data_IF_248443272702
#
_entry.id   IF_248443272702
#
_cell.length_a   1.000
_cell.length_b   1.000
_cell.length_c   1.000
_cell.angle_alpha   90.00
_cell.angle_beta   90.00
_cell.angle_gamma   90.00
#
_symmetry.space_group_name_H-M   'P 1'
#
loop_
_entity.id
_entity.type
_entity.pdbx_description
1 polymer ?
#
# COMPACT_ATOMS: atom_id res chain seq x y z
N UNK A 1 63.33 0.27 -41.47
CA UNK A 1 63.06 0.04 -40.55
C UNK A 1 61.38 0.60 -40.58
N UNK A 2 60.40 -0.20 -40.42
CA UNK A 2 59.22 -0.24 -40.55
C UNK A 2 58.32 -0.13 -38.90
N UNK A 3 58.05 0.94 -38.77
CA UNK A 3 56.98 1.68 -38.05
C UNK A 3 55.91 1.02 -38.05
N UNK A 4 55.57 0.21 -36.90
CA UNK A 4 54.25 -0.69 -36.90
C UNK A 4 53.33 0.28 -35.95
N UNK A 5 51.98 0.64 -35.99
CA UNK A 5 51.25 1.21 -35.81
C UNK A 5 50.65 0.61 -34.65
N UNK A 6 50.21 0.38 -33.85
CA UNK A 6 49.74 -0.41 -32.68
C UNK A 6 48.04 0.13 -32.74
N UNK A 7 47.21 -0.39 -33.21
CA UNK A 7 46.21 0.01 -32.85
C UNK A 7 45.14 -0.50 -31.54
N UNK A 8 45.12 0.42 -30.58
CA UNK A 8 44.53 0.30 -29.77
C UNK A 8 43.11 0.12 -29.60
N UNK A 9 42.41 -0.90 -29.24
CA UNK A 9 41.19 -1.25 -29.60
C UNK A 9 40.48 -1.73 -28.29
N UNK A 10 39.73 0.21 -27.80
CA UNK A 10 39.00 0.60 -26.68
C UNK A 10 38.05 -0.67 -26.76
N UNK A 11 37.70 -1.98 -26.26
CA UNK A 11 36.93 -2.71 -25.68
C UNK A 11 35.89 -1.87 -24.24
N UNK A 12 35.28 -0.86 -24.90
CA UNK A 12 34.17 -0.57 -23.72
C UNK A 12 32.84 -1.51 -22.83
N UNK A 13 33.79 -1.90 -21.93
CA UNK A 13 33.20 -2.82 -21.28
C UNK A 13 32.20 -2.01 -19.98
N UNK A 14 31.04 -1.65 -20.74
CA UNK A 14 29.87 -1.17 -20.29
C UNK A 14 29.61 -2.48 -18.62
N UNK A 15 29.46 -1.71 -17.70
CA UNK A 15 28.98 -2.68 -16.24
C UNK A 15 26.91 -2.85 -16.62
N UNK A 16 27.17 -4.00 -17.61
CA UNK A 16 25.46 -4.26 -17.60
C UNK A 16 25.18 -4.65 -15.66
N UNK A 17 24.39 -3.70 -15.44
CA UNK A 17 23.28 -3.44 -14.19
C UNK A 17 22.65 -4.65 -13.86
N UNK A 18 23.22 -5.65 -14.12
CA UNK A 18 22.71 -7.08 -13.71
C UNK A 18 21.20 -6.54 -12.57
N UNK A 19 20.17 -5.92 -13.36
CA UNK A 19 19.26 -5.78 -12.33
C UNK A 19 18.71 -7.27 -11.79
N UNK A 20 19.27 -8.39 -11.23
CA UNK A 20 18.88 -9.27 -10.07
C UNK A 20 17.98 -9.03 -9.07
N UNK A 21 16.89 -8.56 -9.86
CA UNK A 21 15.58 -8.62 -8.86
C UNK A 21 14.33 -8.70 -10.02
N UNK A 22 13.38 -9.55 -9.78
CA UNK A 22 12.12 -10.38 -10.25
C UNK A 22 11.43 -8.95 -10.67
N UNK A 23 10.78 -8.55 -11.96
CA UNK A 23 9.98 -7.99 -11.95
C UNK A 23 8.67 -7.86 -11.11
N UNK A 24 8.59 -6.88 -10.00
CA UNK A 24 7.20 -6.83 -9.32
C UNK A 24 6.35 -7.01 -9.78
N UNK A 25 4.73 -7.91 -9.08
CA UNK A 25 3.70 -8.48 -9.61
C UNK A 25 3.04 -6.89 -9.18
N UNK A 26 2.31 -6.63 -10.02
CA UNK A 26 1.23 -5.16 -9.96
C UNK A 26 0.14 -5.66 -9.31
N UNK A 27 -0.13 -4.86 -7.90
CA UNK A 27 -1.33 -4.93 -7.03
C UNK A 27 -2.17 -4.05 -7.36
N UNK A 28 -3.44 -3.95 -8.00
CA UNK A 28 -3.92 -2.89 -7.81
C UNK A 28 -5.61 -3.17 -7.59
N UNK A 29 -5.97 -2.40 -7.35
CA UNK A 29 -7.82 -2.48 -7.03
C UNK A 29 -8.33 -1.27 -6.43
N UNK A 30 -9.90 -1.30 -5.77
CA UNK A 30 -10.67 -0.59 -5.33
C UNK A 30 -10.85 -1.03 -4.17
N UNK A 31 -10.89 0.05 -3.14
CA UNK A 31 -11.42 -0.23 -1.72
C UNK A 31 -12.69 0.32 -1.19
N UNK A 32 -13.69 0.44 -0.86
CA UNK A 32 -14.80 0.20 -0.39
C UNK A 32 -14.51 0.23 1.53
N UNK A 33 -14.74 1.37 2.12
CA UNK A 33 -14.47 1.66 3.66
C UNK A 33 -15.93 2.15 4.10
N UNK A 34 -16.31 1.27 5.23
CA UNK A 34 -17.62 1.87 5.82
C UNK A 34 -17.00 2.15 7.59
N UNK A 35 -17.46 3.42 8.34
CA UNK A 35 -17.01 3.37 9.57
C UNK A 35 -17.66 2.62 10.27
N UNK A 36 -17.71 1.90 11.01
CA UNK A 36 -18.33 0.59 12.27
C UNK A 36 -17.85 1.45 13.21
N UNK A 37 -16.87 2.01 13.97
CA UNK A 37 -17.10 2.39 15.49
C UNK A 37 -15.69 3.93 15.24
N UNK A 38 -16.43 4.69 16.09
CA UNK A 38 -15.43 6.07 15.97
C UNK A 38 -15.88 6.42 17.31
N UNK A 39 -14.38 6.83 17.84
CA UNK A 39 -13.94 7.56 19.06
C UNK A 39 -12.94 8.92 18.69
N UNK A 40 -13.53 10.00 19.73
CA UNK A 40 -12.79 11.09 19.31
C UNK A 40 -12.09 12.07 20.64
N UNK A 41 -10.81 12.20 20.28
CA UNK A 41 -9.98 13.01 21.79
C UNK A 41 -9.93 14.53 21.42
N UNK A 42 -10.64 15.22 21.61
CA UNK A 42 -10.56 16.49 21.56
C UNK A 42 -9.37 16.83 22.19
N UNK A 43 -8.57 18.03 21.95
CA UNK A 43 -7.10 18.69 22.67
C UNK A 43 -7.74 20.48 22.20
N UNK A 44 -6.78 21.15 22.40
CA UNK A 44 -6.98 22.82 22.40
C UNK A 44 -6.58 23.06 20.91
N UNK A 45 -5.61 22.09 20.60
CA UNK A 45 -5.09 22.66 19.51
C UNK A 45 -5.33 21.71 17.60
N UNK A 46 -6.33 20.61 18.52
CA UNK A 46 -6.52 19.20 17.11
C UNK A 46 -7.26 18.66 18.30
N UNK A 47 -7.63 17.34 17.24
CA UNK A 47 -8.39 16.35 17.57
C UNK A 47 -8.44 14.93 17.28
N UNK A 48 -8.16 14.28 17.66
CA UNK A 48 -7.86 12.68 17.05
C UNK A 48 -9.03 11.74 17.36
N UNK A 49 -9.35 11.83 15.70
CA UNK A 49 -10.31 10.58 15.58
C UNK A 49 -9.65 9.18 15.17
N UNK A 50 -10.04 7.79 16.28
CA UNK A 50 -9.78 6.85 16.44
C UNK A 50 -11.20 6.14 15.76
N UNK A 51 -10.90 5.08 14.43
CA UNK A 51 -12.11 5.20 14.02
C UNK A 51 -12.10 3.33 13.74
N UNK A 52 -13.07 2.50 13.92
CA UNK A 52 -12.79 1.04 13.32
C UNK A 52 -13.89 1.03 11.51
N UNK A 53 -12.73 0.76 10.53
CA UNK A 53 -13.79 0.01 9.67
C UNK A 53 -14.35 -1.40 9.64
N UNK A 54 -15.33 -1.34 8.59
CA UNK A 54 -15.43 -2.88 7.42
C UNK A 54 -15.27 -2.47 6.19
N UNK A 55 -14.32 -2.85 5.88
CA UNK A 55 -13.73 -2.51 4.48
C UNK A 55 -13.87 -3.76 3.16
N UNK A 56 -14.17 -3.37 2.04
CA UNK A 56 -14.15 -4.23 0.92
C UNK A 56 -13.36 -4.24 -0.33
N UNK A 57 -12.07 -4.81 -0.19
CA UNK A 57 -11.14 -4.87 -1.27
C UNK A 57 -11.45 -5.74 -2.75
N UNK A 58 -11.92 -5.13 -3.80
CA UNK A 58 -11.96 -5.78 -4.88
C UNK A 58 -10.70 -5.82 -5.78
N UNK A 59 -9.73 -6.32 -5.64
CA UNK A 59 -7.82 -6.71 -6.71
C UNK A 59 -7.95 -7.38 -7.53
N UNK A 60 -9.09 -6.88 -8.44
CA UNK A 60 -8.63 -7.82 -9.76
C UNK A 60 -7.08 -8.28 -10.64
N UNK A 61 -6.40 -7.14 -10.21
CA UNK A 61 -4.58 -7.60 -10.55
C UNK A 61 -3.61 -7.83 -9.16
N UNK A 62 -3.55 -9.10 -8.87
CA UNK A 62 -2.86 -9.64 -7.56
C UNK A 62 -1.91 -10.61 -8.16
N UNK A 63 -1.03 -11.35 -7.17
CA UNK A 63 -0.20 -12.55 -7.50
C UNK A 63 -0.95 -13.60 -7.83
N UNK A 64 -0.78 -14.61 -8.52
CA UNK A 64 -1.32 -15.94 -8.71
C UNK A 64 -1.86 -16.59 -7.38
N UNK A 65 -2.72 -17.43 -7.21
CA UNK A 65 -2.94 -17.82 -5.64
C UNK A 65 -4.08 -16.96 -4.69
N UNK A 66 -4.08 -16.23 -4.83
CA UNK A 66 -4.69 -14.33 -4.19
C UNK A 66 -6.08 -14.75 -4.66
N UNK A 67 -7.02 -14.41 -3.54
CA UNK A 67 -8.51 -14.13 -3.78
C UNK A 67 -8.10 -12.66 -4.54
N UNK A 68 -9.57 -13.04 -5.63
CA UNK A 68 -9.44 -11.64 -6.29
C UNK A 68 -10.38 -10.72 -5.42
N UNK A 69 -11.04 -10.83 -4.06
CA UNK A 69 -11.63 -9.89 -3.22
C UNK A 69 -11.26 -9.87 -1.62
N UNK A 70 -11.24 -9.37 -0.91
CA UNK A 70 -11.20 -9.59 0.59
C UNK A 70 -11.97 -8.62 1.15
N UNK A 71 -11.79 -8.85 2.48
CA UNK A 71 -12.61 -8.16 3.42
C UNK A 71 -11.72 -7.74 4.88
N UNK A 72 -11.22 -6.79 4.92
CA UNK A 72 -10.54 -6.51 6.00
C UNK A 72 -11.60 -5.37 6.87
N UNK A 73 -10.68 -5.73 8.74
CA UNK A 73 -11.11 -5.05 9.28
C UNK A 73 -9.67 -4.32 9.54
N UNK A 74 -10.26 -2.55 9.69
CA UNK A 74 -9.55 -1.64 10.05
C UNK A 74 -9.46 -0.91 10.66
N UNK A 75 -8.01 -0.39 11.79
CA UNK A 75 -8.08 0.57 12.65
C UNK A 75 -7.51 1.83 12.12
N UNK A 76 -8.40 2.76 12.79
CA UNK A 76 -7.24 4.51 11.39
C UNK A 76 -7.09 5.48 13.30
N UNK A 77 -6.32 5.67 13.36
CA UNK A 77 -5.89 7.16 14.00
C UNK A 77 -5.98 8.40 13.06
N UNK A 78 -6.38 8.92 13.28
CA UNK A 78 -6.83 10.37 11.81
C UNK A 78 -6.36 11.63 13.56
N UNK A 79 -5.56 12.66 12.37
CA UNK A 79 -5.18 13.85 13.63
C UNK A 79 -5.82 14.79 12.65
N UNK A 80 -6.57 15.80 13.43
CA UNK A 80 -6.87 16.92 12.53
C UNK A 80 -6.81 18.12 13.22
N UNK A 81 -6.43 19.19 12.41
CA UNK A 81 -6.19 20.41 13.32
C UNK A 81 -7.14 21.10 13.81
N UNK A 82 -7.43 22.09 14.62
CA UNK A 82 -8.70 23.04 14.96
C UNK A 82 -9.78 23.32 14.19
N UNK A 83 -9.73 23.36 12.40
CA UNK A 83 -10.47 23.70 11.88
C UNK A 83 -10.93 22.76 11.25
N UNK A 84 -10.20 21.15 11.67
CA UNK A 84 -10.95 19.70 11.12
C UNK A 84 -10.17 19.55 9.63
N UNK A 85 -8.75 20.28 9.90
CA UNK A 85 -7.98 19.75 8.49
C UNK A 85 -7.34 18.83 8.36
N UNK A 86 -7.27 17.99 7.81
CA UNK A 86 -6.06 16.84 7.92
C UNK A 86 -4.90 17.20 8.06
N UNK A 87 -4.26 16.77 9.10
CA UNK A 87 -2.82 16.46 9.49
C UNK A 87 -2.31 15.46 8.99
N UNK A 88 -2.65 14.52 9.41
CA UNK A 88 -2.28 13.09 9.26
C UNK A 88 -3.60 11.98 9.08
N UNK A 89 -2.88 10.60 9.15
CA UNK A 89 -3.93 9.67 9.75
C UNK A 89 -2.86 8.01 9.25
N UNK A 90 -3.13 7.06 10.43
CA UNK A 90 -2.84 5.87 10.08
C UNK A 90 -3.79 4.79 10.32
N UNK A 91 -3.45 3.62 8.82
CA UNK A 91 -4.46 2.88 9.53
C UNK A 91 -3.66 1.40 9.18
N UNK A 92 -4.22 0.64 10.28
CA UNK A 92 -3.84 -0.79 10.10
C UNK A 92 -5.15 -1.82 9.89
N UNK A 93 -4.80 -2.54 8.96
CA UNK A 93 -6.07 -3.49 8.26
C UNK A 93 -5.15 -5.32 8.21
N UNK A 94 -6.51 -5.50 9.14
CA UNK A 94 -6.17 -6.86 9.48
C UNK A 94 -7.48 -8.12 8.45
N UNK A 95 -6.72 -8.98 7.75
CA UNK A 95 -7.12 -10.06 6.85
C UNK A 95 -7.61 -11.43 7.43
N UNK A 96 -8.45 -11.63 6.51
CA UNK A 96 -8.42 -13.35 7.19
C UNK A 96 -8.98 -13.51 5.34
N UNK A 97 -8.44 -14.55 4.70
CA UNK A 97 -8.84 -14.35 3.27
C UNK A 97 -9.46 -16.26 3.33
N UNK A 98 -10.11 -16.37 1.97
CA UNK A 98 -11.26 -17.29 1.91
C UNK A 98 -10.18 -18.64 1.89
N UNK A 99 -9.22 -19.32 2.09
CA UNK A 99 -8.47 -20.07 2.33
C UNK A 99 -7.95 -20.28 3.60
N UNK A 100 -8.27 -19.35 4.47
CA UNK A 100 -7.18 -19.17 6.40
C UNK A 100 -6.18 -18.30 6.04
N UNK A 101 -5.63 -18.08 4.94
CA UNK A 101 -4.79 -17.71 5.77
C UNK A 101 -4.89 -16.26 6.07
N UNK A 102 -3.79 -15.09 6.56
CA UNK A 102 -4.13 -13.99 7.15
C UNK A 102 -3.28 -13.12 6.85
N UNK A 103 -3.21 -11.75 6.63
CA UNK A 103 -2.11 -10.51 6.59
C UNK A 103 -2.97 -9.26 7.29
N UNK A 104 -1.23 -8.17 7.42
CA UNK A 104 -1.56 -7.29 8.01
C UNK A 104 -1.04 -6.33 7.42
N UNK A 105 -1.95 -5.47 6.60
CA UNK A 105 -1.16 -4.09 6.14
C UNK A 105 -1.63 -2.97 7.08
N UNK A 106 -0.39 -1.99 6.28
CA UNK A 106 -0.61 -0.59 7.24
C UNK A 106 -0.62 0.32 6.00
N UNK A 107 -1.15 1.73 6.44
CA UNK A 107 -0.51 2.72 5.70
C UNK A 107 -0.46 3.78 6.64
N UNK A 108 -0.12 4.88 5.79
CA UNK A 108 0.24 6.27 6.39
C UNK A 108 -0.26 7.87 5.13
N UNK A 109 -1.26 8.15 5.57
CA UNK A 109 -1.90 9.08 4.92
C UNK A 109 -1.17 10.02 5.35
N UNK A 110 -1.26 11.13 4.36
CA UNK A 110 -0.57 12.85 4.46
C UNK A 110 -1.75 13.40 4.64
N UNK A 111 -1.33 14.93 4.67
CA UNK A 111 -2.31 15.72 4.95
C UNK A 111 -3.10 16.09 3.18
N UNK A 112 -3.03 15.48 2.35
CA UNK A 112 -3.49 15.93 1.18
C UNK A 112 -4.52 14.88 0.79
N UNK A 113 -4.91 13.81 2.03
CA UNK A 113 -5.33 12.78 1.46
C UNK A 113 -4.74 11.28 0.90
N UNK A 114 -3.86 11.61 0.36
CA UNK A 114 -3.26 10.12 -0.16
C UNK A 114 -2.08 9.43 0.93
N UNK A 115 -2.73 8.52 0.34
CA UNK A 115 -1.78 7.39 1.32
C UNK A 115 -0.88 6.44 0.62
N UNK A 116 0.65 6.04 1.27
CA UNK A 116 1.21 4.98 0.83
C UNK A 116 0.49 3.55 2.25
N UNK A 117 0.89 2.31 1.06
CA UNK A 117 0.18 1.16 2.04
C UNK A 117 1.51 -0.08 1.77
N UNK A 118 1.45 -0.97 2.74
CA UNK A 118 2.59 -1.79 3.04
C UNK A 118 2.47 -2.84 3.23
N UNK A 119 2.22 -4.52 2.93
CA UNK A 119 1.92 -5.13 3.17
C UNK A 119 3.00 -5.82 4.75
N UNK A 120 2.32 -5.57 5.76
CA UNK A 120 2.94 -5.60 6.98
C UNK A 120 4.13 -6.79 7.11
N UNK A 121 2.83 -8.40 7.39
CA UNK A 121 3.11 -9.56 7.55
C UNK A 121 1.87 -10.16 7.01
N UNK A 122 1.88 -11.67 6.97
CA UNK A 122 0.97 -12.63 6.69
C UNK A 122 1.39 -14.14 6.95
N UNK A 123 0.64 -14.46 6.70
CA UNK A 123 0.48 -16.60 6.71
C UNK A 123 -0.13 -16.87 5.42
N UNK A 124 1.10 -18.20 5.00
CA UNK A 124 0.42 -18.90 3.58
C UNK A 124 1.23 -18.06 2.92
N UNK A 125 -0.01 -17.91 1.77
CA UNK A 125 0.56 -17.10 0.69
C UNK A 125 0.89 -15.58 0.74
N UNK A 126 0.63 -14.86 1.68
CA UNK A 126 1.09 -13.66 2.61
C UNK A 126 2.66 -13.29 2.78
N UNK A 127 3.14 -15.04 3.09
CA UNK A 127 4.26 -14.92 4.08
C UNK A 127 5.16 -14.43 3.04
N UNK A 128 5.54 -15.22 1.61
CA UNK A 128 6.20 -14.97 0.55
C UNK A 128 6.07 -13.91 -0.05
N UNK A 129 5.61 -13.13 0.24
CA UNK A 129 5.64 -11.28 -0.23
C UNK A 129 6.53 -10.06 0.76
N UNK A 130 6.84 -9.11 -0.04
CA UNK A 130 6.65 -8.19 0.42
C UNK A 130 6.06 -7.09 -0.55
N UNK A 131 4.65 -6.44 -0.13
CA UNK A 131 4.08 -5.45 -1.10
C UNK A 131 4.60 -4.26 -0.57
N UNK A 132 4.05 -2.68 -1.06
CA UNK A 132 3.57 -1.93 -1.04
C UNK A 132 3.59 -1.18 -2.38
N UNK A 133 2.48 0.40 -1.76
CA UNK A 133 1.71 1.13 -2.76
C UNK A 133 1.27 2.28 -2.48
N UNK A 134 0.58 2.67 -3.26
CA UNK A 134 -0.11 4.17 -2.43
C UNK A 134 -2.26 3.74 -2.84
N UNK A 135 -2.53 4.66 -1.78
CA UNK A 135 -3.98 4.52 -2.06
C UNK A 135 -4.29 5.68 -2.02
N UNK A 136 -5.55 6.68 -2.78
CA UNK A 136 -6.23 7.24 -2.39
C UNK A 136 -7.68 7.44 -2.41
N UNK A 137 -8.39 8.06 -1.66
CA UNK A 137 -9.92 8.13 -1.34
C UNK A 137 -10.50 9.18 -3.01
N UNK A 138 -11.33 7.92 -3.63
CA UNK A 138 -11.93 8.93 -5.19
C UNK A 138 -13.42 9.20 -5.46
N UNK A 139 -13.94 8.87 -3.70
CA UNK A 139 -15.17 9.71 -3.54
C UNK A 139 -15.62 8.95 -1.96
N UNK A 140 -16.36 10.32 -1.60
CA UNK A 140 -17.09 10.39 -0.36
C UNK A 140 -18.04 10.40 -0.74
N UNK A 141 -18.89 8.71 -0.37
CA UNK A 141 -20.27 8.55 -0.53
C UNK A 141 -21.16 9.07 0.71
N UNK A 142 -20.90 9.54 2.02
CA UNK A 142 -21.17 10.22 3.10
C UNK A 142 -20.15 9.86 4.11
N UNK A 143 -20.45 10.74 5.31
CA UNK A 143 -19.77 11.14 6.57
C UNK A 143 -18.78 9.76 7.16
N UNK A 144 -19.69 8.14 6.66
CA UNK A 144 -18.91 6.88 7.19
C UNK A 144 -18.72 5.94 6.21
N UNK A 145 -18.94 6.14 4.51
CA UNK A 145 -18.89 5.61 3.96
C UNK A 145 -17.62 6.82 2.67
N UNK A 146 -16.84 5.49 2.05
CA UNK A 146 -15.69 6.06 0.90
C UNK A 146 -15.63 4.91 -0.08
N UNK A 147 -14.70 5.21 -1.24
CA UNK A 147 -14.42 4.54 -2.20
C UNK A 147 -13.13 4.92 -2.33
N UNK A 148 -12.06 4.30 -2.32
CA UNK A 148 -10.36 4.61 -2.61
C UNK A 148 -10.64 3.54 -4.26
N UNK A 149 -9.33 4.19 -4.65
CA UNK A 149 -8.30 3.07 -5.46
C UNK A 149 -7.19 2.83 -4.76
N UNK A 150 -6.30 1.82 -5.08
CA UNK A 150 -5.06 1.71 -5.12
C UNK A 150 -4.03 0.91 -5.89
N UNK A 151 -2.72 1.30 -6.09
CA UNK A 151 -2.00 0.62 -6.60
C UNK A 151 -0.88 0.36 -5.76
N UNK A 152 0.11 -0.67 -6.51
CA UNK A 152 1.39 -0.64 -6.11
C UNK A 152 1.96 -2.04 -6.33
N UNK A 153 2.84 -2.75 -5.60
CA UNK A 153 3.58 -4.02 -6.42
C UNK A 153 4.21 -4.90 -4.75
N UNK A 154 3.50 -6.21 -5.15
CA UNK A 154 4.62 -7.19 -4.39
C UNK A 154 5.60 -8.09 -5.24
N UNK A 155 6.81 -8.11 -3.98
CA UNK A 155 7.98 -8.56 -4.77
C UNK A 155 7.96 -10.15 -3.92
N UNK A 156 8.04 -10.86 -4.63
CA UNK A 156 8.74 -12.50 -3.82
C UNK A 156 9.65 -12.78 -3.34
N UNK A 157 9.66 -13.06 -2.36
CA UNK A 157 11.05 -13.10 -1.24
C UNK A 157 11.80 -14.59 -1.65
#
# INVERSE_FOLDING_TARGET
MKKVLATFLFLAITPIAAFGGGHGIKWEGHGFSQVVDVKQIKGESGMIVSQKTSDFWDWPIVPEGFPAAVSPECSQSIALDQNGNLLAAVNTCELLDSDGDIAIFTGIIDSTGSGKWQLLTGTGKYADYDGNGTFQTVTQISDTQSKYVFSGHGFKK
#
